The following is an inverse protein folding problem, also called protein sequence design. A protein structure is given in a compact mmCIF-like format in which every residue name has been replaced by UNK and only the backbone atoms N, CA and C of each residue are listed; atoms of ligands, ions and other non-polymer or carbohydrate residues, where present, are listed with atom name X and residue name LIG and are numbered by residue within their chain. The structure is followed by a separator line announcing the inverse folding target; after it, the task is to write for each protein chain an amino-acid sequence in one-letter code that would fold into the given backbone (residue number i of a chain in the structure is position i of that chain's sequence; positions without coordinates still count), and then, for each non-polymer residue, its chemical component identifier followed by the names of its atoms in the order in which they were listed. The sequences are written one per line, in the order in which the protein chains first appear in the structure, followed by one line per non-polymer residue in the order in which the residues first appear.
data_IF_043863905885
#
_entry.id   IF_043863905885
#
_cell.length_a   1.000
_cell.length_b   1.000
_cell.length_c   1.000
_cell.angle_alpha   90.00
_cell.angle_beta   90.00
_cell.angle_gamma   90.00
#
_symmetry.space_group_name_H-M   'P 1'
#
loop_
_entity.id
_entity.type
_entity.pdbx_description
1 polymer ?
#
# COMPACT_ATOMS: atom_id res chain seq x y z
N UNK A 1 -13.27 -13.98 2.91
CA UNK A 1 -12.98 -12.96 3.49
C UNK A 1 -11.94 -13.45 5.04
N UNK A 2 -11.31 -12.93 5.29
CA UNK A 2 -10.70 -13.80 6.95
C UNK A 2 -10.60 -12.63 7.77
N UNK A 3 -12.12 -13.03 8.42
CA UNK A 3 -12.59 -11.91 9.53
C UNK A 3 -11.23 -11.88 10.99
N UNK A 4 -10.52 -13.06 11.16
CA UNK A 4 -9.63 -12.71 12.22
C UNK A 4 -8.61 -12.12 12.02
N UNK A 5 -8.02 -11.95 10.54
CA UNK A 5 -6.77 -10.75 10.25
C UNK A 5 -7.15 -9.22 10.13
N UNK A 6 -8.47 -8.93 9.96
CA UNK A 6 -9.18 -8.06 9.91
C UNK A 6 -9.52 -6.98 11.50
N UNK A 7 -9.61 -8.21 12.41
CA UNK A 7 -9.96 -7.59 13.67
C UNK A 7 -8.38 -7.70 14.42
N UNK A 8 -7.33 -8.29 13.93
CA UNK A 8 -6.30 -7.06 14.23
C UNK A 8 -5.89 -5.80 13.50
N UNK A 9 -6.10 -5.42 12.81
CA UNK A 9 -6.21 -4.48 11.67
C UNK A 9 -7.20 -2.97 12.62
N UNK A 10 -8.54 -3.14 12.91
CA UNK A 10 -9.57 -2.28 13.08
C UNK A 10 -9.31 -2.32 14.67
N UNK A 11 -9.85 -1.19 15.34
CA UNK A 11 -9.78 -0.88 16.68
C UNK A 11 -11.16 -1.17 17.27
N UNK A 12 -11.33 -1.93 17.85
CA UNK A 12 -12.75 -2.60 18.10
C UNK A 12 -14.14 -2.10 18.72
N UNK A 13 -13.41 -0.47 19.54
CA UNK A 13 -14.04 0.31 20.11
C UNK A 13 -15.18 1.19 18.96
N UNK A 14 -13.41 1.63 18.02
CA UNK A 14 -14.21 2.94 17.70
C UNK A 14 -13.75 1.96 15.98
N UNK A 15 -13.99 0.86 15.77
CA UNK A 15 -14.02 -0.16 14.21
C UNK A 15 -13.32 1.02 12.85
N UNK A 16 -12.30 1.71 13.38
CA UNK A 16 -11.42 2.37 12.40
C UNK A 16 -9.72 1.56 13.13
N UNK A 17 -9.07 2.66 12.12
CA UNK A 17 -8.00 1.61 11.66
C UNK A 17 -6.62 2.93 10.99
N UNK A 18 -5.73 3.67 12.12
CA UNK A 18 -4.63 4.23 11.78
C UNK A 18 -3.75 3.54 11.05
N UNK A 19 -3.29 2.77 9.92
CA UNK A 19 -2.03 2.37 9.70
C UNK A 19 -1.15 3.64 8.58
N UNK A 20 0.29 3.44 9.29
CA UNK A 20 1.23 4.39 8.92
C UNK A 20 2.29 3.76 8.18
N UNK A 21 2.30 4.40 7.16
CA UNK A 21 2.83 3.60 5.98
C UNK A 21 4.24 4.62 5.84
N UNK A 22 5.29 3.50 5.96
CA UNK A 22 7.00 3.90 5.87
C UNK A 22 7.59 2.60 4.42
N UNK A 23 6.98 2.55 3.63
CA UNK A 23 7.25 1.53 2.62
C UNK A 23 7.97 2.54 1.62
N UNK A 24 8.28 3.55 1.69
CA UNK A 24 8.17 4.84 0.37
C UNK A 24 9.49 4.12 -0.18
N UNK A 25 10.32 3.68 0.00
CA UNK A 25 11.76 3.00 -0.32
C UNK A 25 11.40 1.89 -1.66
N UNK A 26 10.04 1.02 -1.79
CA UNK A 26 9.97 0.42 -3.04
C UNK A 26 9.69 1.49 -4.29
N UNK A 27 9.60 2.68 -4.21
CA UNK A 27 9.32 3.58 -5.64
C UNK A 27 11.11 3.76 -6.38
N UNK A 28 12.16 4.07 -5.49
CA UNK A 28 13.29 4.03 -5.47
C UNK A 28 13.38 5.66 -5.75
N UNK A 29 12.75 6.57 -5.34
CA UNK A 29 12.78 7.60 -5.24
C UNK A 29 13.44 8.22 -4.01
N UNK A 30 14.98 9.04 -3.65
CA UNK A 30 15.49 9.46 -2.83
C UNK A 30 14.48 10.33 -1.96
N UNK A 31 13.89 11.33 -2.30
CA UNK A 31 13.08 12.54 -1.81
C UNK A 31 12.15 11.76 -0.62
N UNK A 32 11.30 10.77 -1.09
CA UNK A 32 10.20 10.08 -0.31
C UNK A 32 10.57 9.28 0.92
N UNK A 33 12.66 9.40 0.72
CA UNK A 33 12.65 9.18 2.08
C UNK A 33 13.21 9.71 3.13
N UNK A 34 13.26 11.09 2.99
CA UNK A 34 13.44 12.53 3.83
C UNK A 34 12.85 11.69 5.32
N UNK A 35 13.64 11.50 6.69
CA UNK A 35 13.21 11.42 7.90
C UNK A 35 12.78 10.06 8.33
N UNK A 36 12.84 9.19 6.87
CA UNK A 36 12.79 7.34 7.23
C UNK A 36 14.20 7.26 6.95
N UNK A 37 15.22 7.74 7.03
CA UNK A 37 16.64 7.09 6.62
C UNK A 37 16.83 5.81 7.30
N UNK A 38 16.76 6.47 8.65
CA UNK A 38 17.14 5.07 9.77
C UNK A 38 15.64 4.25 10.20
N UNK A 39 15.49 3.22 9.59
CA UNK A 39 13.93 2.47 9.32
C UNK A 39 13.95 1.52 10.61
N UNK A 40 15.03 1.41 11.75
CA UNK A 40 14.82 0.91 13.04
C UNK A 40 14.47 1.76 13.80
N UNK A 41 14.83 3.09 13.60
CA UNK A 41 14.59 4.19 14.99
C UNK A 41 13.06 4.54 14.28
N UNK A 42 12.99 4.62 12.80
CA UNK A 42 11.26 4.86 12.74
C UNK A 42 10.58 3.89 12.90
N UNK A 43 10.88 2.60 13.20
CA UNK A 43 9.73 1.55 13.65
C UNK A 43 9.90 1.58 15.07
N UNK A 44 11.06 1.74 15.75
CA UNK A 44 11.06 2.08 17.33
C UNK A 44 10.13 3.49 17.85
N UNK A 45 10.00 4.24 16.97
CA UNK A 45 9.29 5.81 17.34
C UNK A 45 7.74 4.85 16.74
N UNK A 46 7.31 4.64 15.96
CA UNK A 46 6.33 3.91 15.38
C UNK A 46 5.45 2.53 16.52
N UNK A 47 6.28 1.97 16.89
CA UNK A 47 5.95 1.25 18.24
C UNK A 47 5.61 1.68 19.23
N UNK A 48 6.56 3.02 19.65
CA UNK A 48 5.56 3.46 20.67
C UNK A 48 5.11 4.54 20.22
N UNK A 49 4.48 5.18 19.36
CA UNK A 49 3.50 5.52 18.95
C UNK A 49 1.89 4.90 18.82
N UNK A 50 2.29 3.94 19.04
CA UNK A 50 1.36 2.43 18.69
C UNK A 50 -0.13 3.02 18.10
N UNK A 51 0.39 3.08 16.71
CA UNK A 51 -0.91 3.26 15.37
C UNK A 51 -1.70 1.49 15.61
N UNK A 52 -2.66 1.68 15.13
CA UNK A 52 -3.24 0.23 14.75
C UNK A 52 -2.16 -1.24 13.95
N UNK A 53 -1.72 -0.42 13.01
CA UNK A 53 -1.05 -0.91 12.20
C UNK A 53 0.13 0.00 11.37
N UNK A 54 1.28 -0.67 11.06
CA UNK A 54 2.47 -0.03 10.33
C UNK A 54 2.71 -0.67 8.73
N UNK A 55 2.68 -0.02 7.90
CA UNK A 55 3.11 -0.47 6.27
C UNK A 55 4.35 -0.34 5.97
N UNK A 56 4.95 -2.00 6.18
CA UNK A 56 6.58 -1.70 5.85
C UNK A 56 6.70 -2.56 4.47
N UNK A 57 7.68 -2.43 3.61
CA UNK A 57 8.45 -3.12 2.77
C UNK A 57 8.90 -5.16 3.26
N UNK A 58 8.94 -5.72 2.62
CA UNK A 58 9.20 -6.88 2.83
C UNK A 58 11.13 -7.15 3.84
N UNK A 59 11.42 -6.34 2.84
CA UNK A 59 13.20 -6.10 3.66
C UNK A 59 13.07 -5.24 5.20
N UNK A 60 12.06 -4.73 5.40
CA UNK A 60 11.84 -4.02 6.70
C UNK A 60 10.88 -4.77 7.35
N UNK A 61 9.77 -5.49 7.51
CA UNK A 61 9.40 -5.87 8.76
C UNK A 61 9.30 -6.56 9.31
N UNK A 62 10.76 -7.59 9.28
CA UNK A 62 11.35 -8.06 10.27
C UNK A 62 11.82 -7.22 11.69
N UNK A 63 12.21 -5.85 10.86
CA UNK A 63 12.55 -4.87 12.33
C UNK A 63 11.16 -4.77 12.97
N UNK A 64 9.90 -4.70 12.81
CA UNK A 64 8.58 -4.32 13.45
C UNK A 64 8.54 -6.04 14.21
N UNK A 65 8.70 -6.78 13.49
CA UNK A 65 8.76 -8.33 14.25
C UNK A 65 9.69 -9.04 14.93
N UNK A 66 10.53 -7.90 15.36
CA UNK A 66 11.36 -8.55 16.24
C UNK A 66 11.58 -7.48 17.42
N UNK A 67 10.30 -7.16 17.68
CA UNK A 67 10.44 -6.16 18.75
C UNK A 67 9.43 -7.23 20.02
N UNK A 68 9.73 -7.16 20.91
CA UNK A 68 9.11 -8.39 21.61
C UNK A 68 7.79 -7.70 22.40
N UNK A 69 6.76 -8.60 22.68
CA UNK A 69 5.78 -8.29 23.48
C UNK A 69 4.51 -8.43 22.53
N UNK A 70 3.35 -8.45 23.26
CA UNK A 70 2.02 -8.64 22.70
C UNK A 70 1.00 -7.80 22.05
N UNK A 71 1.84 -6.38 22.30
CA UNK A 71 1.35 -5.06 22.11
C UNK A 71 2.56 -4.04 21.35
N UNK A 72 1.96 -4.31 19.57
CA UNK A 72 2.80 -3.92 18.84
C UNK A 72 1.83 -3.34 18.13
N UNK A 73 2.44 -2.64 16.69
CA UNK A 73 1.09 -2.38 15.83
C UNK A 73 1.22 -3.54 15.00
N UNK A 74 -0.24 -4.02 13.97
CA UNK A 74 -0.09 -5.22 12.87
C UNK A 74 0.92 -4.55 12.27
N UNK A 75 1.12 -5.59 11.35
CA UNK A 75 2.36 -5.47 9.94
C UNK A 75 0.85 -5.46 8.98
N UNK A 76 1.14 -4.56 7.77
CA UNK A 76 0.65 -4.40 6.28
C UNK A 76 1.82 -4.62 5.60
N UNK A 77 1.54 -5.32 4.85
CA UNK A 77 3.32 -6.18 3.71
C UNK A 77 2.85 -5.30 2.81
N UNK A 78 3.59 -4.91 1.94
CA UNK A 78 3.87 -4.10 0.42
C UNK A 78 4.19 -5.21 -0.35
N UNK A 79 3.70 -5.28 -1.15
CA UNK A 79 3.39 -6.43 -2.16
C UNK A 79 4.53 -6.00 -3.38
N UNK A 80 4.38 -4.95 -3.94
CA UNK A 80 4.97 -5.06 -5.30
C UNK A 80 6.18 -3.14 -5.15
N UNK A 81 6.87 -3.13 -6.22
CA UNK A 81 7.65 -2.27 -6.27
C UNK A 81 7.68 -1.63 -7.83
N UNK A 82 7.76 -0.49 -7.71
CA UNK A 82 7.46 0.40 -9.07
C UNK A 82 8.79 1.56 -8.82
N UNK A 83 9.36 2.13 -10.33
CA UNK A 83 9.82 3.33 -10.50
C UNK A 83 9.05 4.24 -11.24
N UNK A 84 7.86 4.74 -10.94
CA UNK A 84 7.32 5.89 -11.43
C UNK A 84 7.47 7.05 -11.17
N UNK A 85 7.99 7.41 -10.29
CA UNK A 85 8.49 8.82 -9.39
C UNK A 85 10.04 9.15 -10.06
N UNK A 86 10.09 10.19 -9.94
CA UNK A 86 11.53 10.54 -9.77
C UNK A 86 11.79 12.18 -11.11
N UNK A 87 13.15 12.85 -11.33
CA UNK A 87 13.14 13.64 -12.23
C UNK A 87 15.02 13.48 -12.74
N UNK A 88 15.34 13.11 -13.78
CA UNK A 88 14.23 12.34 -14.76
C UNK A 88 13.83 11.23 -14.31
N UNK A 89 12.65 10.85 -15.37
CA UNK A 89 11.67 9.30 -15.61
C UNK A 89 13.00 8.74 -16.51
N UNK A 90 12.94 7.33 -15.73
CA UNK A 90 13.53 6.26 -16.06
C UNK A 90 13.08 6.33 -17.78
N UNK A 91 13.63 5.64 -18.52
CA UNK A 91 12.96 5.14 -19.98
C UNK A 91 12.22 4.04 -19.72
N UNK A 92 12.38 3.10 -19.08
CA UNK A 92 11.78 2.05 -18.71
C UNK A 92 11.04 2.19 -17.14
N UNK A 93 9.84 2.53 -17.36
CA UNK A 93 9.28 2.15 -16.08
C UNK A 93 8.16 0.98 -16.21
N UNK A 94 8.27 0.47 -14.82
CA UNK A 94 7.96 -0.95 -13.96
C UNK A 94 6.96 -0.38 -13.07
N UNK A 95 6.27 -2.01 -13.12
CA UNK A 95 5.99 -2.45 -11.81
C UNK A 95 5.67 -3.53 -11.71
N UNK A 96 6.19 -4.24 -10.48
CA UNK A 96 6.68 -5.37 -10.60
C UNK A 96 5.37 -5.84 -9.03
N UNK A 97 5.04 -7.16 -9.08
CA UNK A 97 4.83 -7.85 -7.64
C UNK A 97 6.04 -8.63 -7.49
N UNK A 98 6.07 -8.45 -5.95
CA UNK A 98 7.16 -9.31 -5.36
C UNK A 98 6.82 -10.76 -5.54
N UNK A 99 7.45 -11.74 -5.53
CA UNK A 99 7.30 -13.10 -5.96
C UNK A 99 7.12 -13.53 -4.42
N UNK A 100 6.36 -14.72 -4.48
CA UNK A 100 5.81 -15.16 -3.02
C UNK A 100 5.49 -14.18 -1.95
N UNK A 101 4.72 -12.94 -2.42
CA UNK A 101 4.48 -12.10 -1.24
C UNK A 101 3.57 -12.65 -0.35
N UNK A 102 2.29 -13.21 -0.34
CA UNK A 102 1.84 -14.21 0.02
C UNK A 102 2.33 -15.14 1.48
N UNK A 103 3.07 -15.66 1.00
CA UNK A 103 3.68 -16.74 1.75
C UNK A 103 4.43 -16.28 2.51
N UNK A 104 5.52 -14.76 2.17
CA UNK A 104 6.28 -14.00 2.65
C UNK A 104 5.34 -13.14 3.74
N UNK A 105 3.91 -12.95 3.95
CA UNK A 105 3.18 -12.07 4.52
C UNK A 105 2.71 -13.13 5.69
N UNK A 106 2.41 -14.29 5.26
CA UNK A 106 2.11 -15.51 6.34
C UNK A 106 2.99 -15.58 7.47
N UNK A 107 4.62 -15.59 6.80
CA UNK A 107 5.31 -15.98 7.51
C UNK A 107 5.95 -14.74 8.56
N UNK A 108 5.60 -13.44 8.27
CA UNK A 108 5.94 -12.11 9.25
C UNK A 108 4.99 -11.94 10.06
N UNK A 109 3.43 -12.89 9.95
CA UNK A 109 2.43 -12.64 10.73
C UNK A 109 1.75 -11.68 10.39
N UNK A 110 1.91 -10.75 8.82
CA UNK A 110 1.02 -9.52 8.47
C UNK A 110 -0.46 -9.76 8.32
N UNK A 111 -0.91 -8.89 8.73
CA UNK A 111 -2.36 -8.56 8.93
C UNK A 111 -3.52 -8.60 7.18
N UNK A 112 -2.65 -8.07 6.71
CA UNK A 112 -2.92 -7.82 5.48
C UNK A 112 -1.80 -7.47 4.07
N UNK A 113 -2.06 -7.43 3.10
CA UNK A 113 -1.28 -7.38 1.80
C UNK A 113 -1.83 -6.34 1.10
N UNK A 114 -0.61 -5.09 0.68
CA UNK A 114 -0.87 -3.84 0.14
C UNK A 114 -0.32 -3.85 -1.46
N UNK A 115 -1.25 -3.67 -2.72
CA UNK A 115 -0.25 -3.74 -3.66
C UNK A 115 -1.25 -2.71 -4.44
N UNK A 116 -0.33 -1.37 -5.54
CA UNK A 116 -0.87 -0.33 -5.89
C UNK A 116 -1.74 -1.21 -6.89
N UNK A 117 -2.38 -0.32 -7.60
CA UNK A 117 -3.27 -0.01 -8.63
C UNK A 117 -3.10 1.68 -9.47
N UNK A 118 -2.09 1.46 -10.39
CA UNK A 118 -1.74 2.75 -10.54
C UNK A 118 -2.28 2.91 -12.25
N UNK A 119 -2.63 4.60 -12.34
CA UNK A 119 -3.40 4.86 -13.59
C UNK A 119 -1.95 6.56 -14.04
N UNK A 120 -1.68 6.38 -15.09
CA UNK A 120 -0.48 7.09 -15.55
C UNK A 120 -0.94 7.76 -16.74
N UNK A 121 -0.73 8.60 -17.16
CA UNK A 121 -1.05 9.43 -18.48
C UNK A 121 0.31 8.58 -19.13
N UNK A 122 -0.49 8.44 -20.47
CA UNK A 122 0.68 7.73 -21.64
C UNK A 122 1.24 6.39 -20.95
N UNK A 123 0.80 5.94 -20.41
CA UNK A 123 1.21 4.84 -19.82
C UNK A 123 0.56 3.41 -19.03
N UNK A 124 -0.28 3.37 -20.06
CA UNK A 124 -1.56 2.09 -19.82
C UNK A 124 -0.74 0.66 -19.83
N UNK A 125 0.91 0.25 -19.69
CA UNK A 125 1.43 -0.82 -19.70
C UNK A 125 1.54 -1.15 -17.65
N UNK A 126 1.63 -0.02 -17.35
CA UNK A 126 1.88 0.06 -15.46
C UNK A 126 0.61 -0.39 -15.06
N UNK A 127 -0.50 0.09 -15.69
CA UNK A 127 -1.86 -0.35 -15.34
C UNK A 127 -2.16 -1.65 -15.29
N UNK A 128 -1.95 -2.53 -16.80
CA UNK A 128 -2.00 -3.87 -17.29
C UNK A 128 -0.99 -4.74 -15.81
N UNK A 129 0.10 -4.10 -15.84
CA UNK A 129 0.79 -4.88 -15.14
C UNK A 129 0.51 -4.59 -13.64
N UNK A 130 0.08 -3.70 -13.00
CA UNK A 130 -0.54 -4.08 -12.09
C UNK A 130 -2.06 -4.88 -11.76
N UNK A 131 -2.72 -4.83 -12.53
CA UNK A 131 -4.14 -5.49 -12.83
C UNK A 131 -3.72 -7.59 -12.83
N UNK A 132 -2.79 -7.49 -13.36
CA UNK A 132 -1.96 -9.11 -13.93
C UNK A 132 -1.84 -9.45 -12.57
N UNK A 133 -0.89 -8.67 -11.86
CA UNK A 133 -0.40 -8.66 -10.38
C UNK A 133 -1.18 -8.85 -9.32
N UNK A 134 -2.76 -8.03 -9.40
CA UNK A 134 -3.83 -8.01 -8.47
C UNK A 134 -4.35 -9.44 -8.64
N UNK A 135 -4.72 -10.13 -9.95
CA UNK A 135 -5.53 -11.34 -10.27
C UNK A 135 -4.28 -12.26 -9.91
N UNK A 136 -3.06 -12.24 -9.87
CA UNK A 136 -2.43 -13.29 -8.80
C UNK A 136 -2.46 -13.46 -7.59
N UNK A 137 -2.08 -12.06 -7.05
CA UNK A 137 -1.78 -12.00 -5.53
C UNK A 137 -3.21 -12.40 -5.03
N UNK A 138 -4.59 -11.81 -5.62
CA UNK A 138 -6.41 -12.79 -5.22
C UNK A 138 -6.29 -13.64 -5.35
N UNK A 139 -5.85 -14.72 -6.32
CA UNK A 139 -5.78 -16.09 -5.95
C UNK A 139 -4.76 -16.44 -4.78
N UNK A 140 -3.99 -16.66 -4.71
CA UNK A 140 -2.68 -16.84 -3.41
C UNK A 140 -3.61 -16.21 -2.05
N UNK A 141 -3.49 -15.28 -2.13
CA UNK A 141 -4.44 -14.36 -1.23
C UNK A 141 -5.90 -15.22 -0.34
N UNK A 142 -6.50 -15.87 -0.91
CA UNK A 142 -7.62 -16.52 -0.99
C UNK A 142 -7.25 -17.88 -0.30
N UNK A 143 -6.07 -18.71 -0.96
CA UNK A 143 -5.75 -19.56 -0.13
C UNK A 143 -5.39 -19.80 1.42
N UNK A 144 -4.55 -18.37 1.44
CA UNK A 144 -3.98 -18.37 2.50
C UNK A 144 -5.25 -17.35 4.06
N UNK A 145 -6.54 -17.08 3.14
CA UNK A 145 -7.19 -16.14 3.98
C UNK A 145 -6.81 -14.96 4.54
N UNK A 146 -5.62 -14.32 3.48
CA UNK A 146 -5.23 -13.06 3.69
C UNK A 146 -5.77 -11.95 2.57
N UNK A 147 -6.21 -10.98 3.47
CA UNK A 147 -6.66 -9.69 3.07
C UNK A 147 -5.90 -8.94 2.06
N UNK A 148 -6.37 -8.51 1.00
CA UNK A 148 -5.75 -7.71 0.49
C UNK A 148 -6.34 -6.23 0.22
N UNK A 149 -5.34 -5.47 0.43
CA UNK A 149 -5.53 -4.09 0.20
C UNK A 149 -4.82 -3.25 -1.33
N UNK A 150 -5.69 -2.90 -1.70
CA UNK A 150 -5.98 -2.04 -3.12
C UNK A 150 -5.25 -0.56 -2.90
N UNK A 151 -3.65 -0.28 -3.40
CA UNK A 151 -3.80 1.03 -3.11
C UNK A 151 -4.21 1.73 -4.79
N UNK A 152 -5.42 2.57 -5.46
CA UNK A 152 -5.96 3.02 -6.14
C UNK A 152 -4.62 4.45 -6.29
N UNK A 153 -4.57 4.41 -7.12
CA UNK A 153 -3.11 5.98 -7.28
C UNK A 153 -4.05 6.31 -8.70
N UNK A 154 -4.44 7.66 -8.71
CA UNK A 154 -4.18 8.04 -9.69
C UNK A 154 -3.47 9.18 -10.29
N UNK A 155 -2.36 9.38 -11.30
CA UNK A 155 -1.30 9.86 -11.40
C UNK A 155 -1.83 11.28 -12.52
N UNK A 156 -1.05 12.28 -12.78
CA UNK A 156 -0.89 12.97 -13.04
C UNK A 156 0.66 13.74 -13.71
N UNK A 157 0.92 14.45 -15.34
CA UNK A 157 2.60 15.20 -15.28
C UNK A 157 2.61 16.14 -14.06
N UNK A 158 3.80 16.14 -13.20
CA UNK A 158 4.07 16.77 -12.74
C UNK A 158 5.29 17.60 -13.01
N UNK A 159 4.88 18.81 -14.11
CA UNK A 159 4.93 19.86 -14.52
C UNK A 159 6.25 20.67 -14.03
N UNK A 160 6.26 20.78 -12.36
CA UNK A 160 7.04 21.68 -11.95
C UNK A 160 8.36 21.06 -11.29
N UNK A 161 8.13 19.50 -11.00
CA UNK A 161 9.09 18.57 -10.44
C UNK A 161 10.02 17.48 -11.05
N UNK A 162 8.72 17.74 -12.70
CA UNK A 162 8.96 16.27 -13.58
C UNK A 162 8.50 14.85 -12.92
N UNK A 163 8.33 13.98 -13.95
CA UNK A 163 7.89 13.01 -13.60
C UNK A 163 6.18 12.64 -13.26
N UNK A 164 5.89 11.83 -12.40
CA UNK A 164 4.60 11.96 -11.86
C UNK A 164 4.21 12.60 -10.67
N UNK A 165 2.99 13.06 -10.70
CA UNK A 165 2.28 13.21 -9.15
C UNK A 165 0.84 12.50 -8.90
N UNK A 166 0.01 13.06 -8.03
CA UNK A 166 -1.13 11.87 -7.38
C UNK A 166 -2.08 13.67 -7.84
N UNK A 167 -2.96 13.00 -8.86
CA UNK A 167 -4.45 13.55 -9.49
C UNK A 167 -5.36 13.76 -8.47
N UNK A 168 -5.83 14.76 -8.13
CA UNK A 168 -7.26 15.20 -7.35
C UNK A 168 -8.60 14.27 -8.03
N UNK A 169 -8.28 14.32 -9.30
CA UNK A 169 -9.44 14.30 -9.61
C UNK A 169 -10.20 13.03 -9.03
N UNK A 170 -11.96 14.00 -8.64
CA UNK A 170 -12.83 12.76 -7.86
C UNK A 170 -13.19 11.99 -8.67
N UNK A 171 -13.59 12.36 -9.93
CA UNK A 171 -14.05 11.43 -10.56
C UNK A 171 -13.49 10.19 -11.16
N UNK A 172 -12.32 10.21 -11.65
CA UNK A 172 -10.68 8.97 -12.16
C UNK A 172 -10.61 8.74 -10.75
N UNK A 173 -10.57 8.80 -9.62
CA UNK A 173 -10.54 8.08 -8.49
C UNK A 173 -11.60 7.64 -8.15
N UNK A 174 -12.51 7.84 -8.09
CA UNK A 174 -14.08 7.04 -8.14
C UNK A 174 -13.96 5.58 -9.01
N UNK A 175 -13.38 5.98 -10.06
CA UNK A 175 -13.31 4.68 -11.15
C UNK A 175 -12.58 3.82 -10.77
N UNK A 176 -11.38 4.07 -10.20
CA UNK A 176 -10.11 3.29 -9.91
C UNK A 176 -10.61 2.49 -9.09
N UNK A 177 -11.24 3.14 -7.62
CA UNK A 177 -11.55 2.50 -6.43
C UNK A 177 -12.57 1.66 -7.07
N UNK A 178 -13.41 1.75 -7.53
CA UNK A 178 -14.61 0.79 -8.19
C UNK A 178 -13.87 -0.39 -8.82
N UNK A 179 -12.94 -0.14 -9.60
CA UNK A 179 -12.16 -0.79 -10.28
C UNK A 179 -11.06 -2.00 -9.24
N UNK A 180 -10.93 -1.33 -8.29
CA UNK A 180 -9.87 -2.17 -7.05
C UNK A 180 -11.07 -3.12 -6.38
N UNK A 181 -12.23 -2.17 -6.00
CA UNK A 181 -13.09 -3.25 -5.40
C UNK A 181 -14.00 -4.52 -6.19
N UNK A 182 -13.28 -4.26 -7.57
CA UNK A 182 -14.16 -5.54 -8.87
C UNK A 182 -13.37 -6.54 -8.79
N UNK A 183 -11.72 -5.89 -8.49
CA UNK A 183 -10.34 -7.09 -8.41
C UNK A 183 -10.67 -7.74 -6.96
N UNK A 184 -11.61 -7.54 -6.57
CA UNK A 184 -11.62 -8.35 -5.42
C UNK A 184 -10.65 -7.57 -4.26
N UNK A 185 -10.38 -6.37 -3.65
CA UNK A 185 -9.96 -5.92 -3.01
C UNK A 185 -11.18 -5.74 -1.47
N UNK A 186 -10.04 -6.56 -0.38
CA UNK A 186 -11.00 -6.48 0.77
C UNK A 186 -10.74 -5.31 1.40
N UNK A 187 -9.98 -4.66 1.45
CA UNK A 187 -9.64 -2.78 2.12
C UNK A 187 -9.11 -2.16 0.73
N UNK A 188 -9.72 -1.09 0.70
CA UNK A 188 -9.35 0.34 -0.16
C UNK A 188 -8.48 1.05 0.28
N UNK A 189 -7.20 1.84 0.29
CA UNK A 189 -6.32 2.81 0.51
C UNK A 189 -6.46 3.71 -0.73
N UNK A 190 -7.52 4.23 -0.93
CA UNK A 190 -7.56 5.51 -1.76
C UNK A 190 -6.99 7.26 -1.18
N UNK A 191 -6.60 8.07 -2.24
CA UNK A 191 -6.58 9.30 -1.53
C UNK A 191 -7.82 10.08 -0.95
N UNK A 192 -7.31 10.33 0.38
CA UNK A 192 -8.45 10.79 1.23
C UNK A 192 -8.91 12.50 0.70
N UNK A 193 -8.37 13.16 -0.39
CA UNK A 193 -9.39 14.39 -0.78
C UNK A 193 -10.40 13.64 -1.32
N UNK A 194 -11.08 12.54 -1.34
CA UNK A 194 -12.63 12.33 -1.80
C UNK A 194 -13.53 12.24 -0.75
N UNK A 195 -13.11 12.41 0.98
CA UNK A 195 -13.60 12.86 2.03
C UNK A 195 -13.47 13.95 2.11
N UNK A 196 -13.53 14.72 1.63
CA UNK A 196 -13.70 16.38 1.66
C UNK A 196 -15.44 16.57 0.78
N UNK A 197 -15.82 15.96 0.55
CA UNK A 197 -17.00 16.56 -0.13
C UNK A 197 -17.96 15.77 1.17
N UNK A 198 -18.44 16.24 1.42
CA UNK A 198 -19.82 15.88 2.65
C UNK A 198 -20.67 15.02 1.91
N UNK A 199 -20.50 13.55 1.96
CA UNK A 199 -22.09 13.25 1.64
C UNK A 199 -23.57 13.39 2.72
N UNK A 200 -23.79 14.29 1.87
CA UNK A 200 -25.06 14.43 2.59
C UNK A 200 -25.87 12.96 2.14
N UNK A 201 -26.36 12.64 3.46
CA UNK A 201 -27.59 11.30 3.49
C UNK A 201 -28.78 12.06 2.82
#
# INVERSE_FOLDING_TARGET
MSIYRLNRLFNPESGRALDVAVDHGFFGERSFLTGIENMAAVVHALVAANPDAVQLTLGHARLLQAVRGKHKPALVLRSDVANVYGNPLDEHLFSHHVPNAIEEAVRLDAVAICANLMQLPGRPEIREANIRSIMALRAEATTYAMPLMIEPLVMQDNAAGGGYMVDGDTDKIMTLVRQARELGADLIKADPRMMSRTITR
#
